data_IF_799316509452
#
_entry.id   IF_799316509452
#
_cell.length_a   1.000
_cell.length_b   1.000
_cell.length_c   1.000
_cell.angle_alpha   90.00
_cell.angle_beta   90.00
_cell.angle_gamma   90.00
#
_symmetry.space_group_name_H-M   'P 1'
#
loop_
_entity.id
_entity.type
_entity.pdbx_description
1 polymer ?
#
# COMPACT_ATOMS: atom_id res chain seq x y z
N UNK A 1 13.67 19.39 42.25
CA UNK A 1 12.74 20.32 41.72
C UNK A 1 12.35 19.97 40.63
N UNK A 2 11.55 19.32 40.00
CA UNK A 2 11.02 19.44 38.32
C UNK A 2 10.18 20.01 38.31
N UNK A 3 10.45 20.95 37.61
CA UNK A 3 8.75 21.99 37.32
C UNK A 3 7.74 20.94 36.07
N UNK A 4 6.88 21.30 37.13
CA UNK A 4 4.91 20.66 36.81
C UNK A 4 5.26 20.85 35.29
N UNK A 5 5.00 20.56 33.75
CA UNK A 5 4.50 20.60 32.68
C UNK A 5 3.10 20.66 32.48
N UNK A 6 2.14 21.58 31.99
CA UNK A 6 0.79 21.50 31.97
C UNK A 6 0.79 20.45 30.81
N UNK A 7 -0.07 19.44 30.19
CA UNK A 7 0.37 18.53 29.54
C UNK A 7 -1.17 18.32 29.28
N UNK A 8 -2.12 18.65 29.47
CA UNK A 8 -3.58 18.64 29.27
C UNK A 8 -4.19 19.50 27.95
N UNK A 9 -3.75 20.19 27.46
CA UNK A 9 -4.70 21.66 26.79
C UNK A 9 -4.52 21.48 25.26
N UNK A 10 -3.11 21.19 24.88
CA UNK A 10 -2.53 20.91 23.79
C UNK A 10 -2.84 19.63 23.07
N UNK A 11 -3.31 18.33 23.84
CA UNK A 11 -3.44 17.67 23.05
C UNK A 11 -4.62 16.77 22.41
N UNK A 12 -5.78 17.81 22.89
CA UNK A 12 -7.11 17.91 22.75
C UNK A 12 -7.08 18.54 21.05
N UNK A 13 -6.59 19.62 20.92
CA UNK A 13 -6.76 20.64 19.83
C UNK A 13 -6.03 19.59 18.50
N UNK A 14 -5.02 18.89 18.93
CA UNK A 14 -3.99 17.96 17.74
C UNK A 14 -5.01 16.80 17.47
N UNK A 15 -5.49 16.22 18.50
CA UNK A 15 -6.37 14.98 17.92
C UNK A 15 -7.47 15.46 16.77
N UNK A 16 -8.23 16.54 17.53
CA UNK A 16 -9.71 17.03 16.44
C UNK A 16 -9.19 17.27 15.85
N UNK A 17 -7.97 17.58 15.19
CA UNK A 17 -7.10 18.04 13.84
C UNK A 17 -7.19 17.19 12.78
N UNK A 18 -6.28 15.64 13.57
CA UNK A 18 -5.72 14.25 12.95
C UNK A 18 -7.50 14.13 12.13
N UNK A 19 -8.64 14.37 13.28
CA UNK A 19 -9.93 13.60 12.66
C UNK A 19 -10.45 14.28 12.01
N UNK A 20 -10.31 15.84 11.84
CA UNK A 20 -10.84 16.48 10.83
C UNK A 20 -10.30 16.62 9.84
N UNK A 21 -9.00 16.02 9.46
CA UNK A 21 -7.93 15.64 8.25
C UNK A 21 -8.33 14.24 7.90
N UNK A 22 -8.51 13.27 8.09
CA UNK A 22 -9.01 12.02 8.30
C UNK A 22 -10.61 12.23 7.48
N UNK A 23 -11.52 13.05 8.27
CA UNK A 23 -12.72 13.26 7.63
C UNK A 23 -12.96 13.80 6.53
N UNK A 24 -12.27 15.19 6.36
CA UNK A 24 -12.02 15.41 4.67
C UNK A 24 -11.47 14.85 3.97
N UNK A 25 -10.46 14.23 4.48
CA UNK A 25 -10.16 12.97 3.32
C UNK A 25 -11.13 11.73 3.00
N UNK A 26 -11.83 11.05 3.57
CA UNK A 26 -12.86 10.93 3.14
C UNK A 26 -14.28 11.20 2.13
N UNK A 27 -14.46 12.39 2.61
CA UNK A 27 -14.99 13.09 1.55
C UNK A 27 -14.74 13.69 0.49
N UNK A 28 -13.58 13.92 0.28
CA UNK A 28 -12.31 14.39 -0.90
C UNK A 28 -12.42 13.28 -1.41
N UNK A 29 -12.10 11.65 -1.06
CA UNK A 29 -12.00 10.62 -1.78
C UNK A 29 -13.26 9.94 -1.90
N UNK A 30 -14.23 9.92 -1.45
CA UNK A 30 -15.64 9.12 -1.70
C UNK A 30 -16.47 9.85 -1.90
N UNK A 31 -16.59 10.86 -1.67
CA UNK A 31 -18.41 11.97 -2.54
C UNK A 31 -18.09 11.77 -4.16
N UNK A 32 -18.85 11.74 -4.47
CA UNK A 32 -18.84 11.52 -6.05
C UNK A 32 -18.32 10.30 -7.29
N UNK A 33 -17.91 8.93 -6.35
CA UNK A 33 -17.39 8.57 -7.27
C UNK A 33 -18.40 7.95 -8.15
N UNK A 34 -19.66 8.09 -8.12
CA UNK A 34 -20.40 7.47 -9.31
C UNK A 34 -20.93 8.50 -10.30
N UNK A 35 -20.20 9.42 -10.15
CA UNK A 35 -20.81 10.97 -10.90
C UNK A 35 -20.27 11.14 -12.57
N UNK A 36 -19.40 10.07 -12.97
CA UNK A 36 -19.27 9.45 -14.31
C UNK A 36 -19.23 8.75 -14.72
N UNK A 37 -18.91 7.81 -15.79
CA UNK A 37 -18.61 6.58 -16.40
C UNK A 37 -17.41 6.26 -16.00
N UNK A 38 -17.05 5.03 -16.17
CA UNK A 38 -15.09 4.36 -16.04
C UNK A 38 -14.66 5.17 -17.68
N UNK A 39 -13.30 6.07 -17.35
CA UNK A 39 -12.39 6.44 -17.78
C UNK A 39 -12.12 5.30 -18.52
N UNK A 40 -11.94 5.09 -19.44
CA UNK A 40 -10.73 4.42 -21.03
C UNK A 40 -9.29 5.02 -20.79
N UNK A 41 -8.39 4.18 -20.92
CA UNK A 41 -8.33 2.53 -20.98
C UNK A 41 -8.00 2.50 -19.40
N UNK A 42 -7.71 2.77 -18.68
CA UNK A 42 -7.39 2.48 -17.29
C UNK A 42 -8.02 1.87 -16.32
N UNK A 43 -9.62 2.82 -16.52
CA UNK A 43 -10.72 2.47 -15.23
C UNK A 43 -11.29 1.01 -16.10
N UNK A 44 -11.51 1.50 -16.93
CA UNK A 44 -12.03 0.02 -17.60
C UNK A 44 -11.03 -1.42 -17.45
N UNK A 45 -10.05 -1.24 -18.01
CA UNK A 45 -8.82 -2.39 -17.46
C UNK A 45 -8.76 -2.82 -16.37
N UNK A 46 -9.44 -2.38 -15.15
CA UNK A 46 -8.72 -3.02 -13.93
C UNK A 46 -10.41 -3.09 -13.42
N UNK A 47 -11.03 -2.86 -13.76
CA UNK A 47 -12.42 -2.98 -13.52
C UNK A 47 -12.91 -4.41 -13.88
N UNK A 48 -12.93 -5.00 -15.73
CA UNK A 48 -13.07 -5.38 -16.24
C UNK A 48 -12.58 -6.93 -15.95
N UNK A 49 -10.84 -6.90 -15.65
CA UNK A 49 -10.00 -8.20 -15.45
C UNK A 49 -10.58 -8.72 -13.63
N UNK A 50 -11.05 -7.58 -12.89
CA UNK A 50 -11.68 -8.00 -11.45
C UNK A 50 -13.23 -8.48 -12.20
N UNK A 51 -14.42 -7.72 -12.86
CA UNK A 51 -14.92 -8.55 -12.69
C UNK A 51 -14.89 -9.99 -13.77
N UNK A 52 -14.36 -10.24 -14.90
CA UNK A 52 -14.14 -11.71 -15.48
C UNK A 52 -13.83 -12.30 -14.45
N UNK A 53 -12.50 -12.34 -13.81
CA UNK A 53 -12.29 -13.22 -12.37
C UNK A 53 -13.02 -13.53 -11.19
N UNK A 54 -14.52 -12.62 -11.29
CA UNK A 54 -15.73 -12.81 -10.72
C UNK A 54 -16.70 -14.07 -11.46
N UNK A 55 -16.71 -13.75 -12.75
CA UNK A 55 -17.62 -14.33 -13.64
C UNK A 55 -16.74 -15.83 -13.89
N UNK A 56 -15.60 -15.68 -14.32
CA UNK A 56 -15.09 -17.02 -14.54
C UNK A 56 -14.78 -17.80 -12.82
N UNK A 57 -14.57 -17.19 -11.69
CA UNK A 57 -13.86 -17.90 -10.98
C UNK A 57 -12.48 -18.26 -10.46
N UNK A 58 -12.03 -17.47 -11.63
CA UNK A 58 -10.32 -18.06 -12.08
C UNK A 58 -9.75 -16.82 -11.65
N UNK A 59 -9.07 -16.74 -10.49
CA UNK A 59 -8.80 -15.75 -9.39
C UNK A 59 -6.98 -15.79 -9.96
N UNK A 60 -6.72 -17.44 -10.22
CA UNK A 60 -4.80 -17.35 -10.63
C UNK A 60 -4.63 -16.57 -12.01
N UNK A 61 -5.47 -16.52 -13.21
CA UNK A 61 -5.06 -16.49 -14.84
C UNK A 61 -5.74 -14.66 -15.30
N UNK A 62 -5.55 -13.65 -14.60
CA UNK A 62 -5.96 -12.81 -15.32
C UNK A 62 -6.25 -12.05 -17.00
N UNK A 63 -6.94 -12.01 -17.11
CA UNK A 63 -8.08 -11.76 -18.45
C UNK A 63 -8.55 -10.54 -18.39
N UNK A 64 -8.04 -10.14 -19.87
CA UNK A 64 -8.81 -8.55 -20.34
C UNK A 64 -9.43 -9.24 -21.78
N UNK A 65 -11.03 -8.94 -21.51
CA UNK A 65 -11.49 -9.33 -22.48
C UNK A 65 -11.08 -10.71 -23.23
N UNK A 66 -11.26 -11.62 -22.05
CA UNK A 66 -11.04 -12.74 -21.55
C UNK A 66 -9.68 -13.90 -22.24
N UNK A 67 -8.79 -12.31 -23.02
CA UNK A 67 -7.33 -13.06 -23.58
C UNK A 67 -6.21 -12.23 -21.87
N UNK A 68 -5.37 -13.73 -21.69
CA UNK A 68 -4.66 -13.73 -20.87
C UNK A 68 -3.79 -12.16 -20.93
N UNK A 69 -3.79 -11.45 -19.82
CA UNK A 69 -3.17 -10.60 -18.83
C UNK A 69 -2.47 -10.71 -18.04
N UNK A 70 -0.80 -10.33 -18.17
CA UNK A 70 0.35 -10.71 -17.42
C UNK A 70 0.98 -9.70 -16.89
N UNK A 71 0.74 -8.81 -17.38
CA UNK A 71 1.44 -7.23 -17.19
C UNK A 71 1.64 -6.86 -15.95
N UNK A 72 0.60 -7.16 -14.62
CA UNK A 72 0.22 -6.90 -13.33
C UNK A 72 0.17 -8.21 -12.47
N UNK A 73 1.06 -8.34 -11.15
CA UNK A 73 0.34 -8.99 -10.22
C UNK A 73 -0.61 -9.02 -9.62
N UNK A 74 -2.01 -9.83 -9.35
CA UNK A 74 -3.08 -9.55 -8.94
C UNK A 74 -3.70 -8.92 -7.75
N UNK A 75 -2.86 -8.56 -6.50
CA UNK A 75 -3.78 -8.06 -5.78
C UNK A 75 -4.58 -6.95 -5.90
N UNK A 76 -4.71 -5.91 -6.65
CA UNK A 76 -5.65 -4.98 -6.64
C UNK A 76 -6.21 -5.77 -7.21
N UNK A 77 -6.57 -6.38 -8.42
CA UNK A 77 -7.78 -6.96 -8.89
C UNK A 77 -9.06 -8.07 -7.93
N UNK A 78 -8.00 -8.29 -7.11
CA UNK A 78 -8.22 -8.94 -6.42
C UNK A 78 -9.24 -8.25 -5.26
N UNK A 79 -8.57 -7.23 -4.74
CA UNK A 79 -9.54 -6.13 -3.85
C UNK A 79 -10.93 -5.67 -5.03
N UNK A 80 -10.30 -5.44 -5.53
CA UNK A 80 -11.60 -4.79 -6.92
C UNK A 80 -12.84 -5.92 -6.70
N UNK A 81 -12.07 -7.04 -7.13
CA UNK A 81 -13.18 -8.23 -7.20
C UNK A 81 -13.71 -8.44 -5.81
N UNK A 82 -12.59 -8.72 -4.97
CA UNK A 82 -13.99 -8.45 -3.11
C UNK A 82 -14.81 -7.60 -3.24
N UNK A 83 -14.34 -5.86 -3.34
CA UNK A 83 -15.13 -5.80 -3.24
C UNK A 83 -16.60 -5.22 -4.22
N UNK A 84 -16.60 -5.77 -5.58
CA UNK A 84 -17.75 -5.91 -6.17
C UNK A 84 -18.17 -6.92 -5.81
N UNK A 85 -17.60 -7.89 -5.59
CA UNK A 85 -18.60 -9.21 -5.05
C UNK A 85 -19.47 -8.89 -3.26
N UNK A 86 -18.73 -7.98 -2.88
CA UNK A 86 -19.68 -7.10 -1.71
C UNK A 86 -20.79 -6.36 -1.63
N UNK A 87 -20.37 -5.56 -2.65
CA UNK A 87 -21.07 -3.91 -3.09
C UNK A 87 -21.86 -4.29 -4.16
N UNK A 88 -22.01 -5.15 -5.21
CA UNK A 88 -22.17 -4.94 -6.52
C UNK A 88 -20.91 -4.74 -7.40
N UNK A 89 -21.80 -4.52 -8.57
CA UNK A 89 -20.53 -4.04 -9.86
C UNK A 89 -21.61 -2.51 -10.28
N UNK A 90 -20.29 -1.68 -9.59
CA UNK A 90 -21.04 -0.34 -10.35
C UNK A 90 -19.39 0.48 -9.90
N UNK A 91 -19.63 1.78 -10.58
CA UNK A 91 -18.32 2.53 -10.91
C UNK A 91 -17.98 3.27 -9.72
N UNK A 92 -18.72 3.29 -8.68
CA UNK A 92 -18.01 3.73 -7.25
C UNK A 92 -17.44 2.75 -6.57
N UNK A 93 -17.98 1.60 -6.74
CA UNK A 93 -17.60 0.07 -5.98
C UNK A 93 -16.00 -0.25 -6.47
N UNK A 94 -15.51 -0.10 -7.99
CA UNK A 94 -14.47 -0.04 -8.49
C UNK A 94 -13.53 1.15 -7.76
N UNK A 95 -13.60 2.19 -7.66
CA UNK A 95 -12.88 3.26 -7.78
C UNK A 95 -13.06 3.45 -6.13
N UNK A 96 -13.52 2.67 -4.83
CA UNK A 96 -13.59 2.76 -3.64
C UNK A 96 -12.02 2.03 -3.18
N UNK A 97 -11.70 1.14 -4.12
CA UNK A 97 -10.23 0.53 -3.42
C UNK A 97 -9.15 1.71 -3.84
N UNK A 98 -8.84 1.97 -4.65
CA UNK A 98 -7.76 3.28 -4.40
C UNK A 98 -8.30 4.24 -3.53
N UNK A 99 -9.32 5.23 -3.13
CA UNK A 99 -9.95 5.73 -2.56
C UNK A 99 -9.56 5.59 -0.34
N UNK A 100 -9.96 4.11 -0.50
CA UNK A 100 -9.60 3.47 0.92
C UNK A 100 -8.16 3.14 1.09
N UNK A 101 -7.29 3.22 -0.18
CA UNK A 101 -5.95 3.52 -0.27
C UNK A 101 -5.27 4.74 0.39
N UNK A 102 -5.52 5.60 -0.53
CA UNK A 102 -5.66 6.97 -0.79
C UNK A 102 -5.53 7.93 1.31
N UNK A 103 -7.26 7.36 1.81
CA UNK A 103 -6.99 7.86 3.02
C UNK A 103 -6.51 7.21 3.98
N UNK A 104 -6.35 5.79 3.90
CA UNK A 104 -5.20 4.99 4.49
C UNK A 104 -3.80 5.21 4.77
N UNK A 105 -3.37 6.26 3.69
CA UNK A 105 -2.03 6.63 3.06
C UNK A 105 -1.87 8.06 3.88
N UNK A 106 -2.92 8.69 4.38
CA UNK A 106 -3.11 10.06 4.78
C UNK A 106 -2.82 9.69 6.12
N UNK A 107 -3.36 8.55 6.92
CA UNK A 107 -3.67 8.45 7.87
C UNK A 107 -2.62 7.67 8.86
N UNK A 108 -1.80 7.45 7.79
CA UNK A 108 -0.32 6.51 7.86
C UNK A 108 0.82 7.21 8.04
N UNK A 109 0.65 8.41 7.06
CA UNK A 109 1.61 9.74 6.87
C UNK A 109 1.63 10.41 7.81
N UNK A 110 -0.18 10.88 8.89
CA UNK A 110 -0.17 11.64 9.73
C UNK A 110 0.71 10.70 11.14
N UNK A 111 0.14 9.42 10.93
CA UNK A 111 0.81 8.18 12.12
C UNK A 111 2.47 8.68 12.26
N UNK A 112 3.13 8.26 11.31
CA UNK A 112 4.33 8.34 11.25
C UNK A 112 5.26 9.49 11.32
N UNK A 113 4.70 10.83 10.70
CA UNK A 113 5.32 11.86 11.49
C UNK A 113 4.58 12.56 12.55
N UNK A 114 3.57 12.04 13.09
CA UNK A 114 3.63 12.33 14.71
C UNK A 114 4.82 11.50 15.51
N UNK A 115 4.41 10.16 15.09
CA UNK A 115 5.69 9.63 15.85
C UNK A 115 7.17 9.84 15.19
N UNK A 116 7.65 10.89 14.28
CA UNK A 116 9.13 10.81 14.17
C UNK A 116 9.55 12.30 14.45
N UNK A 117 8.25 13.30 14.65
CA UNK A 117 8.73 14.43 14.61
C UNK A 117 7.36 15.47 15.58
N UNK A 118 6.67 14.17 15.84
CA UNK A 118 5.26 14.87 16.79
C UNK A 118 4.31 15.57 16.10
N UNK A 119 3.19 15.46 17.21
CA UNK A 119 1.98 15.60 16.72
C UNK A 119 1.80 16.92 15.45
N UNK A 120 2.21 17.90 15.70
CA UNK A 120 2.20 18.93 14.55
C UNK A 120 2.47 18.48 13.72
N UNK A 121 3.95 17.75 13.33
CA UNK A 121 4.62 17.80 12.03
C UNK A 121 3.15 16.43 11.42
N UNK A 122 3.06 15.58 12.05
CA UNK A 122 2.09 14.48 11.61
C UNK A 122 0.87 14.92 11.28
N UNK A 123 0.12 15.81 11.78
CA UNK A 123 -0.86 16.37 11.19
C UNK A 123 -0.80 17.54 10.09
N UNK A 124 0.31 18.56 9.76
CA UNK A 124 0.76 19.01 8.61
C UNK A 124 1.52 17.96 7.37
N UNK A 125 1.87 16.89 7.67
CA UNK A 125 2.28 15.75 6.80
C UNK A 125 1.28 15.53 6.14
N UNK A 126 -0.07 14.61 6.64
CA UNK A 126 -1.15 14.29 6.04
C UNK A 126 -2.17 15.68 5.29
N UNK A 127 -2.21 16.75 6.00
CA UNK A 127 -2.61 17.58 5.43
C UNK A 127 -1.99 17.45 3.80
N UNK A 128 -0.65 17.97 3.77
CA UNK A 128 0.37 18.15 2.69
C UNK A 128 -0.12 17.41 1.40
N UNK A 129 -0.11 16.02 2.07
CA UNK A 129 -0.26 14.67 1.07
C UNK A 129 -1.68 14.85 1.07
N UNK A 130 -2.84 15.55 1.76
CA UNK A 130 -4.14 15.13 1.38
C UNK A 130 -4.21 16.34 0.20
N UNK A 131 -3.42 17.35 0.34
CA UNK A 131 -4.07 18.36 -0.72
C UNK A 131 -2.95 18.35 -2.42
N UNK A 132 -2.17 17.58 -1.84
CA UNK A 132 -1.04 17.67 -3.17
C UNK A 132 -2.04 16.77 -4.56
N UNK A 133 -1.94 17.52 -5.57
CA UNK A 133 -2.17 16.65 -6.61
C UNK A 133 -2.79 15.16 -6.97
N UNK A 134 -1.20 14.68 -7.16
CA UNK A 134 -0.29 13.21 -7.58
C UNK A 134 -1.74 12.32 -6.61
N UNK A 135 -1.48 12.54 -5.39
CA UNK A 135 -2.21 11.89 -4.43
C UNK A 135 -3.94 11.72 -4.21
N UNK A 136 -3.95 13.53 -4.67
CA UNK A 136 -5.74 13.25 -5.12
C UNK A 136 -6.08 12.65 -6.53
N UNK A 137 -5.48 12.73 -7.36
CA UNK A 137 -5.31 11.97 -8.45
C UNK A 137 -5.48 9.70 -8.06
N UNK A 138 -4.77 9.55 -7.47
CA UNK A 138 -4.19 8.20 -7.45
C UNK A 138 -5.67 7.90 -6.36
N UNK A 139 -5.60 8.88 -5.64
CA UNK A 139 -7.37 8.22 -4.42
C UNK A 139 -8.31 8.02 -5.05
N UNK A 140 -8.34 8.85 -6.34
CA UNK A 140 -9.87 8.54 -7.13
C UNK A 140 -9.76 7.94 -8.22
N UNK A 141 -8.47 7.64 -8.93
CA UNK A 141 -8.70 6.93 -10.31
C UNK A 141 -7.82 5.33 -9.41
N UNK A 142 -8.79 4.13 -10.89
CA UNK A 142 -8.58 2.61 -10.37
C UNK A 142 -7.77 2.19 -11.07
N UNK A 143 -6.06 2.74 -10.26
CA UNK A 143 -5.16 2.20 -11.15
C UNK A 143 -4.35 1.57 -10.07
N UNK A 144 -3.42 0.62 -9.85
CA UNK A 144 -2.38 0.14 -8.70
C UNK A 144 -1.72 1.21 -8.20
N UNK A 145 -1.48 2.38 -8.49
CA UNK A 145 -0.27 2.74 -8.06
C UNK A 145 -0.95 3.71 -6.83
N UNK A 146 -2.23 3.82 -6.18
CA UNK A 146 -2.51 3.92 -5.06
C UNK A 146 -2.12 3.15 -4.17
N UNK A 147 -2.70 1.62 -4.29
CA UNK A 147 -2.27 0.87 -3.41
C UNK A 147 -1.02 -0.11 -3.33
N UNK A 148 -0.66 0.70 -4.40
CA UNK A 148 1.36 0.77 -4.40
C UNK A 148 1.91 1.49 -3.25
N UNK A 149 1.58 2.37 -3.44
CA UNK A 149 2.40 3.52 -2.94
C UNK A 149 2.00 3.66 -1.45
N UNK A 150 0.48 2.72 -0.86
CA UNK A 150 -0.09 3.16 0.33
C UNK A 150 0.93 2.06 1.43
N UNK A 151 1.13 0.80 0.45
CA UNK A 151 1.92 -0.60 0.97
C UNK A 151 3.47 -0.46 0.84
N UNK A 152 4.30 0.44 0.06
CA UNK A 152 5.23 1.04 0.20
C UNK A 152 5.58 1.98 1.03
N UNK A 153 4.70 3.04 1.41
CA UNK A 153 4.67 3.67 2.93
C UNK A 153 4.76 3.21 4.40
N UNK A 154 3.73 2.32 4.07
CA UNK A 154 3.96 0.84 5.20
C UNK A 154 4.96 0.13 5.42
N UNK A 155 5.57 -0.43 4.24
CA UNK A 155 6.50 -1.01 4.74
C UNK A 155 8.18 -0.12 4.90
N UNK A 156 8.47 0.80 4.16
CA UNK A 156 9.29 2.07 4.62
C UNK A 156 9.17 2.07 6.57
N UNK A 157 7.86 2.90 6.54
CA UNK A 157 7.48 2.67 8.20
C UNK A 157 7.72 1.95 8.64
N UNK A 158 7.13 0.79 8.73
CA UNK A 158 7.66 -0.39 9.01
C UNK A 158 8.88 -1.00 9.92
N UNK A 159 9.73 -0.79 8.46
CA UNK A 159 11.31 -1.00 8.30
C UNK A 159 11.94 0.24 9.29
N UNK A 160 11.44 1.33 9.33
CA UNK A 160 12.24 2.33 10.07
C UNK A 160 11.74 2.27 11.79
N UNK A 161 10.88 1.95 11.92
CA UNK A 161 10.73 1.22 13.21
C UNK A 161 11.10 0.11 14.02
N UNK A 162 11.23 -0.43 13.14
CA UNK A 162 12.65 -1.74 13.09
C UNK A 162 13.87 -1.02 13.56
N UNK A 163 14.49 -0.99 12.68
CA UNK A 163 15.20 -0.10 12.53
C UNK A 163 15.87 1.18 13.87
N UNK A 164 14.89 1.37 14.24
CA UNK A 164 14.97 2.26 15.39
C UNK A 164 14.99 1.65 17.03
N UNK A 165 13.82 0.33 16.46
CA UNK A 165 13.79 -0.58 18.27
C UNK A 165 14.98 -1.18 18.78
N UNK A 166 14.80 -0.76 19.73
CA UNK A 166 15.76 -2.28 20.36
C UNK A 166 16.14 -3.44 20.18
N UNK A 167 17.07 -4.38 20.41
CA UNK A 167 16.93 -5.56 19.93
C UNK A 167 16.05 -6.32 21.35
N UNK A 168 15.21 -7.56 19.98
CA UNK A 168 14.17 -8.21 21.00
C UNK A 168 12.89 -8.51 20.10
N UNK A 169 11.89 -8.78 20.50
CA UNK A 169 10.79 -9.48 19.96
C UNK A 169 10.06 -7.95 19.41
N UNK A 170 9.78 -6.81 19.28
CA UNK A 170 9.30 -5.78 19.13
C UNK A 170 10.23 -5.72 17.52
N UNK A 171 11.79 -5.29 17.73
CA UNK A 171 12.11 -5.18 16.38
C UNK A 171 11.86 -6.34 15.10
N UNK A 172 12.03 -7.65 15.64
CA UNK A 172 11.61 -8.90 14.84
C UNK A 172 10.11 -8.61 14.44
N UNK A 173 9.26 -8.15 15.03
CA UNK A 173 7.59 -7.47 14.46
C UNK A 173 7.63 -7.11 13.82
N UNK A 174 8.41 -5.95 13.84
CA UNK A 174 8.20 -4.67 12.44
C UNK A 174 9.23 -4.95 11.37
N UNK A 175 10.17 -6.03 11.17
CA UNK A 175 10.68 -6.51 10.05
C UNK A 175 9.57 -7.46 9.23
N UNK A 176 9.40 -8.34 10.45
CA UNK A 176 8.30 -9.15 9.74
C UNK A 176 7.21 -8.65 9.13
N UNK A 177 6.55 -7.30 9.78
CA UNK A 177 5.48 -6.90 8.88
C UNK A 177 5.62 -6.03 7.72
N UNK A 178 7.26 -5.68 7.85
CA UNK A 178 8.06 -4.95 6.83
C UNK A 178 7.87 -5.80 5.53
N UNK A 179 8.63 -7.23 5.83
CA UNK A 179 8.69 -7.93 4.83
C UNK A 179 7.13 -8.38 4.09
N UNK A 180 6.13 -8.54 5.02
CA UNK A 180 5.49 -9.02 4.96
C UNK A 180 4.26 -7.68 3.53
N UNK A 181 4.23 -7.01 4.56
CA UNK A 181 4.19 -5.48 3.18
C UNK A 181 4.54 -5.39 2.00
N UNK A 182 6.13 -5.16 2.20
CA UNK A 182 6.58 -5.88 0.86
C UNK A 182 5.95 -6.98 -0.07
N UNK A 183 5.81 -7.72 0.57
CA UNK A 183 5.19 -8.97 0.08
C UNK A 183 4.32 -8.52 -0.70
N UNK A 184 3.12 -7.95 -0.24
CA UNK A 184 2.28 -7.24 -0.59
C UNK A 184 2.33 -6.40 -1.84
N UNK A 185 3.53 -5.56 -1.83
CA UNK A 185 3.82 -4.45 -2.77
C UNK A 185 4.31 -4.90 -3.72
N UNK A 186 5.18 -6.22 -4.01
CA UNK A 186 5.40 -7.25 -4.73
C UNK A 186 3.80 -7.51 -6.07
N UNK A 187 2.90 -8.19 -4.95
CA UNK A 187 1.32 -8.26 -5.54
C UNK A 187 1.07 -7.38 -6.04
N UNK A 188 1.54 -6.06 -6.23
CA UNK A 188 0.52 -4.69 -6.73
C UNK A 188 1.74 -4.64 -8.15
N UNK A 189 3.14 -4.51 -7.81
CA UNK A 189 3.50 -3.62 -9.18
C UNK A 189 4.92 -4.35 -9.17
N UNK A 190 4.68 -5.71 -8.54
CA UNK A 190 6.12 -6.82 -9.08
C UNK A 190 7.76 -6.28 -9.00
N UNK A 191 8.38 -6.18 -9.37
CA UNK A 191 9.54 -6.05 -8.77
C UNK A 191 10.15 -4.82 -8.88
N UNK A 192 9.26 -3.80 -8.81
CA UNK A 192 9.72 -2.38 -8.70
C UNK A 192 9.46 -2.20 -7.45
N UNK A 193 8.61 -3.16 -6.62
CA UNK A 193 8.85 -3.03 -5.19
C UNK A 193 10.08 -2.92 -4.49
N UNK A 194 10.52 -4.26 -4.80
CA UNK A 194 12.06 -4.62 -4.33
C UNK A 194 13.09 -3.72 -4.93
N UNK A 195 13.11 -3.02 -5.95
CA UNK A 195 13.88 -2.35 -6.65
C UNK A 195 13.95 -1.03 -5.33
N UNK A 196 12.95 -0.13 -5.61
CA UNK A 196 12.72 1.19 -4.84
C UNK A 196 13.18 0.42 -3.13
N UNK A 197 12.23 -0.03 -2.86
CA UNK A 197 12.80 -0.73 -0.79
C UNK A 197 14.35 -0.59 -1.11
N UNK A 198 14.31 -1.77 -1.65
CA UNK A 198 15.92 -2.33 -1.64
C UNK A 198 17.00 -0.98 -1.77
N UNK A 199 16.49 -0.26 -3.23
CA UNK A 199 17.50 1.04 -3.26
C UNK A 199 17.44 2.03 -1.79
N UNK A 200 16.09 2.11 -1.32
CA UNK A 200 16.26 3.26 -0.47
C UNK A 200 16.48 2.66 1.06
N UNK A 201 16.26 1.65 1.32
CA UNK A 201 17.06 0.99 2.68
C UNK A 201 18.20 0.75 2.17
N UNK A 202 19.14 0.28 1.50
CA UNK A 202 20.63 0.11 1.23
C UNK A 202 21.36 1.59 1.19
N UNK A 203 20.33 2.60 0.82
CA UNK A 203 20.93 4.23 0.37
C UNK A 203 21.32 4.40 1.89
N UNK A 204 19.87 4.42 2.57
CA UNK A 204 20.01 4.92 4.16
C UNK A 204 20.74 4.24 4.88
N UNK A 205 21.09 2.91 4.90
CA UNK A 205 22.34 1.96 5.59
C UNK A 205 23.46 2.72 5.00
N UNK A 206 23.84 2.49 4.00
CA UNK A 206 25.01 3.28 3.28
C UNK A 206 25.25 4.67 3.61
N UNK A 207 24.15 5.81 3.63
CA UNK A 207 24.36 6.90 4.08
C UNK A 207 24.38 7.09 5.37
N UNK A 208 24.32 6.12 6.12
CA UNK A 208 24.49 5.88 7.58
C UNK A 208 25.76 5.01 7.95
N UNK A 209 26.33 4.79 7.15
CA UNK A 209 27.87 3.68 7.01
C UNK A 209 27.27 2.61 8.45
N UNK A 210 25.97 2.16 8.92
CA UNK A 210 25.18 1.52 9.56
C UNK A 210 24.90 -0.24 8.86
N UNK A 211 26.21 -0.32 8.42
CA UNK A 211 26.13 -2.07 7.59
C UNK A 211 25.86 -3.09 8.22
N UNK A 212 25.58 -3.10 10.05
CA UNK A 212 24.95 -4.56 10.94
C UNK A 212 23.77 -4.14 10.21
N UNK A 213 22.88 -3.31 10.54
CA UNK A 213 21.41 -3.04 10.12
C UNK A 213 21.38 -4.43 9.36
N UNK A 214 21.86 -4.29 8.16
CA UNK A 214 21.54 -5.38 7.59
C UNK A 214 21.36 -6.93 8.06
N UNK A 215 22.38 -7.11 8.79
CA UNK A 215 22.39 -8.73 10.04
C UNK A 215 21.12 -8.11 10.68
N UNK A 216 20.38 -7.48 10.86
CA UNK A 216 19.07 -7.21 11.53
C UNK A 216 17.43 -7.32 10.84
N UNK A 217 17.90 -7.39 9.71
CA UNK A 217 16.50 -8.10 8.95
C UNK A 217 15.47 -8.97 9.03
N UNK A 218 16.24 -9.68 9.78
CA UNK A 218 15.49 -10.50 10.70
C UNK A 218 15.44 -12.12 8.51
N UNK A 219 16.40 -11.58 7.84
CA UNK A 219 16.71 -12.43 6.70
C UNK A 219 15.50 -14.04 6.61
N UNK A 220 15.70 -15.09 7.35
CA UNK A 220 14.96 -15.82 6.99
C UNK A 220 14.15 -16.20 7.25
N UNK A 221 13.48 -15.69 8.41
CA UNK A 221 11.80 -15.36 8.67
C UNK A 221 11.30 -14.63 7.99
N UNK A 222 11.65 -13.36 7.70
CA UNK A 222 11.41 -11.81 6.67
C UNK A 222 10.68 -13.00 5.47
N UNK A 223 12.14 -13.70 4.71
CA UNK A 223 12.05 -14.27 3.56
C UNK A 223 10.51 -15.05 3.51
N UNK A 224 11.04 -15.80 4.63
CA UNK A 224 9.51 -16.97 4.68
C UNK A 224 8.31 -16.53 4.51
N UNK A 225 8.05 -15.73 5.40
CA UNK A 225 7.02 -14.55 4.83
C UNK A 225 6.80 -13.86 3.59
N UNK A 226 7.58 -13.24 3.28
CA UNK A 226 7.46 -12.93 2.21
C UNK A 226 7.43 -13.82 1.09
N UNK A 227 8.00 -14.72 0.52
CA UNK A 227 7.46 -16.14 -0.18
C UNK A 227 6.66 -16.86 0.07
N UNK A 228 6.02 -16.96 1.38
CA UNK A 228 4.59 -17.32 1.73
C UNK A 228 3.60 -16.23 1.16
N UNK A 229 3.42 -15.22 0.62
CA UNK A 229 2.76 -14.35 0.12
C UNK A 229 3.11 -13.90 -1.87
N UNK A 230 4.18 -14.11 -1.81
CA UNK A 230 4.44 -13.91 -3.38
C UNK A 230 4.48 -15.11 -4.03
N UNK A 231 5.02 -16.31 -3.87
CA UNK A 231 5.64 -17.63 -4.51
C UNK A 231 3.74 -18.37 -4.79
N UNK A 232 3.28 -18.58 -3.53
CA UNK A 232 1.83 -19.33 -4.32
C UNK A 232 1.13 -18.57 -5.38
N UNK A 233 0.74 -17.71 -6.05
CA UNK A 233 0.37 -16.93 -7.27
C UNK A 233 0.96 -17.04 -8.15
N UNK A 234 2.69 -16.61 -8.18
CA UNK A 234 3.45 -16.71 -9.34
C UNK A 234 4.00 -18.20 -9.48
N UNK A 235 3.92 -18.82 -8.84
CA UNK A 235 4.11 -20.39 -8.84
C UNK A 235 2.65 -21.19 -9.98
N UNK A 236 1.30 -20.90 -9.27
CA UNK A 236 0.01 -21.06 -9.60
C UNK A 236 -0.10 -20.69 -11.64
N UNK A 237 0.06 -19.66 -11.50
CA UNK A 237 -0.06 -18.81 -12.78
C UNK A 237 1.07 -19.17 -13.55
N UNK A 238 2.36 -19.47 -13.13
CA UNK A 238 3.22 -19.97 -14.31
C UNK A 238 3.39 -22.04 -14.24
N UNK A 239 2.50 -22.30 -13.62
CA UNK A 239 2.27 -24.07 -13.67
C UNK A 239 0.45 -23.60 -15.06
N UNK A 240 -0.13 -23.17 -14.72
CA UNK A 240 -1.13 -23.14 -15.55
C UNK A 240 -1.01 -22.71 -16.70
N UNK A 241 0.18 -21.41 -16.68
CA UNK A 241 0.02 -21.11 -18.38
C UNK A 241 1.48 -20.64 -18.39
N UNK A 242 2.04 -21.59 -19.34
CA UNK A 242 3.51 -21.45 -19.69
C UNK A 242 4.29 -20.94 -19.89
N UNK A 243 3.62 -20.06 -20.89
CA UNK A 243 4.02 -18.04 -21.18
C UNK A 243 3.85 -17.13 -20.26
N UNK A 244 3.19 -17.60 -19.18
CA UNK A 244 3.53 -16.87 -17.97
C UNK A 244 4.67 -16.06 -17.81
N UNK A 245 5.80 -16.35 -17.39
CA UNK A 245 7.50 -15.88 -16.92
C UNK A 245 7.71 -14.93 -18.31
N UNK A 246 7.72 -15.82 -19.58
CA UNK A 246 8.01 -15.04 -20.67
C UNK A 246 7.11 -13.35 -20.63
N UNK A 247 6.04 -13.08 -21.14
CA UNK A 247 5.48 -12.21 -20.47
C UNK A 247 5.29 -11.00 -19.31
N UNK A 248 5.84 -11.73 -18.38
CA UNK A 248 5.80 -10.85 -16.79
C UNK A 248 7.29 -10.65 -16.79
N UNK A 249 8.57 -10.85 -16.93
CA UNK A 249 9.82 -10.67 -16.85
C UNK A 249 10.22 -9.61 -17.68
N UNK A 250 9.62 -9.66 -19.08
CA UNK A 250 10.29 -9.43 -20.59
C UNK A 250 9.45 -8.24 -20.77
#
# INVERSE_FOLDING_TARGET
MLADRPRSREGGGVIAVMILVTVLAAGIYFIGLDGYPLLDPDEGRYAEISREMLETGDFITPRLNYVKYFEKPPLFYWCVAGAMALFGQSEWVVRMVPALAGLLTVVLIMALGNCLFGRRVGVMAGWVYLTSVIPLILARLPIIDGLFSLLLTATWGTWWCGYRALPGGAKRRWYIAAWALMGLAVMTKGVAAIALTGGIVLGVIALRSDWRALGSLCWISGLLVFAVIVLPWHLAAGFRNPEFFHFYFV
#
